data_IF_924453442235
#
_entry.id   IF_924453442235
#
_cell.length_a   1.000
_cell.length_b   1.000
_cell.length_c   1.000
_cell.angle_alpha   90.00
_cell.angle_beta   90.00
_cell.angle_gamma   90.00
#
_symmetry.space_group_name_H-M   'P 1'
#
loop_
_entity.id
_entity.type
_entity.pdbx_description
1 polymer ?
#
# COMPACT_ATOMS: atom_id res chain seq x y z
N UNK A 1 -3.77 73.24 -49.64
CA UNK A 1 -4.94 72.52 -48.72
C UNK A 1 -5.39 71.39 -49.17
N UNK A 2 -4.49 70.25 -48.51
CA UNK A 2 -5.10 68.94 -48.73
C UNK A 2 -4.30 68.24 -47.77
N UNK A 3 -5.46 67.57 -46.82
CA UNK A 3 -5.49 66.37 -45.93
C UNK A 3 -5.04 65.63 -45.87
N UNK A 4 -3.75 64.64 -45.39
CA UNK A 4 -3.59 63.29 -45.40
C UNK A 4 -4.62 62.56 -44.39
N UNK A 5 -5.28 61.18 -44.73
CA UNK A 5 -6.19 60.68 -43.92
C UNK A 5 -5.01 59.90 -43.74
N UNK A 6 -5.25 59.21 -42.85
CA UNK A 6 -4.53 57.89 -41.57
C UNK A 6 -5.51 57.03 -41.75
N UNK A 7 -5.50 55.36 -42.22
CA UNK A 7 -6.14 54.30 -42.27
C UNK A 7 -5.60 53.58 -40.85
N UNK A 8 -6.79 53.18 -40.08
CA UNK A 8 -6.02 52.68 -38.95
C UNK A 8 -6.48 51.23 -39.07
N UNK A 9 -5.70 50.43 -38.71
CA UNK A 9 -6.29 48.57 -39.50
C UNK A 9 -6.28 48.18 -38.22
N UNK A 10 -7.53 47.71 -37.30
CA UNK A 10 -7.72 46.69 -36.35
C UNK A 10 -7.73 45.52 -36.20
N UNK A 11 -6.53 45.07 -35.92
CA UNK A 11 -6.30 43.81 -35.64
C UNK A 11 -6.87 43.14 -34.58
N UNK A 12 -8.42 42.67 -34.64
CA UNK A 12 -8.66 41.38 -33.91
C UNK A 12 -8.23 40.09 -33.24
N UNK A 13 -7.43 40.26 -31.98
CA UNK A 13 -6.95 39.30 -31.54
C UNK A 13 -8.20 38.23 -31.15
N UNK A 14 -8.63 37.03 -31.72
CA UNK A 14 -9.39 35.87 -31.37
C UNK A 14 -8.41 34.77 -30.29
N UNK A 15 -8.79 35.41 -28.82
CA UNK A 15 -8.55 34.30 -28.08
C UNK A 15 -8.89 33.41 -28.14
N UNK A 16 -8.46 32.30 -29.16
CA UNK A 16 -8.23 31.02 -29.24
C UNK A 16 -8.19 30.23 -27.68
N UNK A 17 -9.25 29.89 -26.95
CA UNK A 17 -9.01 28.85 -26.16
C UNK A 17 -8.04 27.38 -26.69
N UNK A 18 -7.15 27.39 -25.74
CA UNK A 18 -6.64 25.83 -26.47
C UNK A 18 -7.49 24.56 -25.93
N UNK A 19 -7.97 23.88 -26.44
CA UNK A 19 -8.78 22.36 -25.77
C UNK A 19 -7.66 21.93 -24.39
N UNK A 20 -8.54 21.38 -23.44
CA UNK A 20 -7.53 21.12 -22.58
C UNK A 20 -7.30 19.18 -23.01
N UNK A 21 -6.30 18.56 -23.00
CA UNK A 21 -6.12 17.43 -24.07
C UNK A 21 -6.96 16.30 -23.06
N UNK A 22 -8.10 15.94 -23.51
CA UNK A 22 -8.52 14.98 -22.66
C UNK A 22 -8.11 14.03 -23.13
N UNK A 23 -7.78 14.02 -21.71
CA UNK A 23 -7.16 12.63 -21.27
C UNK A 23 -8.03 11.25 -21.33
N UNK A 24 -7.66 10.47 -22.52
CA UNK A 24 -8.69 9.23 -23.40
C UNK A 24 -8.57 8.35 -22.18
N UNK A 25 -10.20 8.28 -21.86
CA UNK A 25 -10.27 7.11 -21.15
C UNK A 25 -10.82 5.68 -21.79
N UNK A 26 -10.64 4.55 -20.81
CA UNK A 26 -10.72 3.25 -21.43
C UNK A 26 -12.06 3.16 -19.90
N UNK A 27 -13.02 2.14 -20.58
CA UNK A 27 -13.66 1.14 -19.36
C UNK A 27 -13.35 -0.18 -18.94
N UNK A 28 -13.13 0.10 -17.65
CA UNK A 28 -13.30 -1.19 -16.97
C UNK A 28 -14.48 -1.42 -16.68
N UNK A 29 -14.35 -3.25 -16.79
CA UNK A 29 -16.07 -3.62 -16.59
C UNK A 29 -15.68 -4.85 -15.97
N UNK A 30 -17.05 -5.89 -15.50
CA UNK A 30 -16.57 -7.08 -14.80
C UNK A 30 -18.43 -7.54 -13.82
N UNK A 31 -17.53 -8.40 -13.00
CA UNK A 31 -18.46 -8.73 -11.94
C UNK A 31 -18.18 -9.11 -10.39
N UNK A 32 -18.28 -8.65 -9.19
CA UNK A 32 -17.84 -9.61 -8.22
C UNK A 32 -18.73 -10.62 -7.70
N UNK A 33 -17.76 -11.61 -7.09
CA UNK A 33 -18.86 -13.15 -6.98
C UNK A 33 -18.10 -13.74 -5.49
N UNK A 34 -18.59 -14.89 -5.10
CA UNK A 34 -17.90 -15.66 -3.69
C UNK A 34 -18.76 -16.90 -3.75
N UNK A 35 -18.04 -17.91 -3.45
CA UNK A 35 -18.26 -19.01 -3.42
C UNK A 35 -19.85 -19.12 -1.92
N UNK A 36 -19.54 -18.63 -0.81
CA UNK A 36 -19.91 -19.00 0.22
C UNK A 36 -21.66 -18.51 0.01
N UNK A 37 -22.38 -19.11 0.90
CA UNK A 37 -24.04 -18.92 0.54
C UNK A 37 -24.64 -18.69 1.60
N UNK A 38 -23.97 -16.96 1.67
CA UNK A 38 -24.18 -15.91 2.76
C UNK A 38 -24.94 -15.01 1.94
N UNK A 39 -25.73 -14.23 2.51
CA UNK A 39 -26.73 -12.86 1.79
C UNK A 39 -25.76 -12.06 2.50
N UNK A 40 -25.25 -11.13 1.55
CA UNK A 40 -24.99 -9.57 1.81
C UNK A 40 -26.07 -8.98 2.41
N UNK A 41 -25.58 -8.08 3.18
CA UNK A 41 -26.31 -7.12 3.81
C UNK A 41 -26.56 -5.93 2.93
N UNK A 42 -28.20 -5.52 3.14
CA UNK A 42 -28.96 -4.19 2.18
C UNK A 42 -27.92 -3.53 2.55
N UNK A 43 -27.53 -2.63 3.28
CA UNK A 43 -25.99 -1.40 3.62
C UNK A 43 -24.79 -2.26 2.84
N UNK A 44 -24.79 -3.35 2.20
CA UNK A 44 -23.17 -3.30 1.97
C UNK A 44 -22.87 -2.16 0.69
N UNK A 45 -21.72 -2.18 0.57
CA UNK A 45 -20.82 -1.37 -0.38
C UNK A 45 -19.77 -1.81 -1.17
N UNK A 46 -20.10 -2.14 -2.55
CA UNK A 46 -19.06 -2.81 -3.28
C UNK A 46 -17.99 -1.52 -3.75
N UNK A 47 -17.02 -2.01 -3.54
CA UNK A 47 -15.61 -0.91 -4.00
C UNK A 47 -14.64 -1.66 -4.44
N UNK A 48 -14.51 -0.43 -5.40
CA UNK A 48 -12.92 -1.08 -6.20
C UNK A 48 -11.85 -0.25 -6.33
N UNK A 49 -10.78 -0.16 -6.80
CA UNK A 49 -9.36 0.44 -6.56
C UNK A 49 -8.34 0.17 -7.75
N UNK A 50 -8.60 1.20 -8.48
CA UNK A 50 -7.37 0.55 -9.55
C UNK A 50 -6.06 1.74 -8.91
N UNK A 51 -5.21 0.87 -8.50
CA UNK A 51 -3.62 1.31 -8.69
C UNK A 51 -2.67 1.17 -9.68
N UNK A 52 -2.60 1.98 -9.73
CA UNK A 52 -0.93 2.47 -10.33
C UNK A 52 0.15 1.26 -10.05
N UNK A 53 1.13 0.97 -10.87
CA UNK A 53 2.35 0.59 -10.48
C UNK A 53 3.39 1.06 -9.44
N UNK A 54 3.13 2.98 -9.28
CA UNK A 54 3.65 3.19 -8.38
C UNK A 54 2.83 3.21 -6.97
N UNK A 55 1.56 3.03 -6.62
CA UNK A 55 0.62 2.61 -5.65
C UNK A 55 -0.67 3.58 -5.78
N UNK A 56 -0.35 4.73 -6.61
CA UNK A 56 -1.34 5.88 -7.08
C UNK A 56 -2.41 5.62 -7.58
N UNK A 57 -3.30 5.49 -7.08
CA UNK A 57 -4.97 5.89 -7.45
C UNK A 57 -5.34 6.22 -8.22
N UNK A 58 -5.40 5.69 -9.01
CA UNK A 58 -6.05 5.94 -10.33
C UNK A 58 -7.63 6.36 -11.01
N UNK A 59 -8.28 5.23 -10.21
CA UNK A 59 -10.14 5.43 -9.92
C UNK A 59 -10.38 4.79 -9.03
N UNK A 60 -10.90 5.38 -7.67
CA UNK A 60 -11.88 4.49 -7.15
C UNK A 60 -13.66 4.64 -7.37
N UNK A 61 -13.77 3.47 -7.10
CA UNK A 61 -15.41 3.05 -7.38
C UNK A 61 -15.98 2.81 -6.39
N UNK A 62 -17.18 2.93 -5.97
CA UNK A 62 -17.81 3.02 -4.94
C UNK A 62 -19.52 2.74 -5.42
N UNK A 63 -20.16 1.92 -5.16
CA UNK A 63 -21.10 1.62 -5.09
C UNK A 63 -22.20 1.21 -3.56
N UNK A 64 -23.26 1.50 -3.51
CA UNK A 64 -23.94 0.89 -1.94
C UNK A 64 -24.60 -0.58 -3.29
N UNK A 65 -24.87 -1.45 -2.45
CA UNK A 65 -25.63 -2.75 -3.07
C UNK A 65 -26.80 -2.72 -3.28
N UNK A 66 -27.68 -1.89 -2.55
CA UNK A 66 -28.39 -1.60 -2.18
C UNK A 66 -29.87 -2.76 -2.41
N UNK A 67 -29.20 -4.06 -1.50
CA UNK A 67 -29.50 -4.81 -1.03
C UNK A 67 -29.81 -6.11 -2.23
N UNK A 68 -28.64 -5.94 -3.63
CA UNK A 68 -28.45 -6.76 -4.78
C UNK A 68 -27.64 -7.42 -4.33
N UNK A 69 -27.36 -8.60 -4.99
CA UNK A 69 -26.58 -10.30 -4.55
C UNK A 69 -25.76 -10.46 -5.14
N UNK A 70 -24.50 -11.03 -4.94
CA UNK A 70 -23.72 -11.24 -6.22
C UNK A 70 -24.25 -12.39 -7.14
N UNK A 71 -23.96 -12.29 -8.29
CA UNK A 71 -22.93 -11.69 -9.28
C UNK A 71 -22.88 -9.82 -9.33
N UNK A 72 -22.51 -8.83 -8.38
CA UNK A 72 -22.48 -7.57 -8.43
C UNK A 72 -21.44 -7.33 -9.76
N UNK A 73 -22.13 -6.30 -10.61
CA UNK A 73 -21.50 -6.00 -12.06
C UNK A 73 -21.04 -4.76 -11.55
N UNK A 74 -20.05 -4.50 -12.07
CA UNK A 74 -19.62 -3.08 -11.87
C UNK A 74 -19.12 -2.05 -13.38
N UNK A 75 -18.54 -1.18 -13.36
CA UNK A 75 -18.05 -0.61 -14.76
C UNK A 75 -17.26 0.86 -14.04
N UNK A 76 -15.91 1.05 -14.67
CA UNK A 76 -15.78 2.23 -14.28
C UNK A 76 -14.57 3.03 -14.91
N UNK A 77 -14.11 4.20 -15.41
CA UNK A 77 -13.00 4.70 -16.02
C UNK A 77 -11.62 4.57 -15.76
N UNK A 78 -10.42 4.55 -16.41
CA UNK A 78 -9.17 4.80 -16.16
C UNK A 78 -8.72 5.49 -17.44
N UNK A 79 -7.46 5.88 -16.81
CA UNK A 79 -6.55 6.95 -17.97
C UNK A 79 -5.83 5.92 -18.83
N UNK A 80 -6.25 5.91 -20.34
CA UNK A 80 -5.28 4.99 -21.18
C UNK A 80 -4.15 5.06 -21.44
N UNK A 81 -3.36 4.12 -21.36
CA UNK A 81 -2.22 3.59 -21.31
C UNK A 81 -1.36 3.26 -20.35
N UNK A 82 -2.05 3.14 -19.01
CA UNK A 82 -1.23 2.72 -17.46
C UNK A 82 -1.45 1.20 -17.39
N UNK A 83 -0.56 0.84 -16.88
CA UNK A 83 -1.01 -0.78 -16.26
C UNK A 83 -1.25 -0.22 -15.24
N UNK A 84 -2.37 -1.11 -14.50
CA UNK A 84 -3.28 -1.15 -12.88
C UNK A 84 -2.82 -2.36 -12.34
N UNK A 85 -3.15 -2.75 -11.40
CA UNK A 85 -4.32 -3.14 -10.59
C UNK A 85 -5.14 -3.06 -9.91
N UNK A 86 -6.41 -3.75 -10.40
CA UNK A 86 -7.79 -3.46 -9.76
C UNK A 86 -7.73 -4.46 -8.46
N UNK A 87 -7.79 -3.65 -6.99
CA UNK A 87 -8.46 -4.07 -5.60
C UNK A 87 -9.46 -3.91 -5.62
N UNK A 88 -10.37 -5.03 -5.32
CA UNK A 88 -12.23 -5.11 -4.69
C UNK A 88 -12.14 -5.65 -3.71
N UNK A 89 -13.55 -5.42 -2.79
CA UNK A 89 -13.80 -5.45 -1.61
C UNK A 89 -15.50 -5.46 -1.63
N UNK A 90 -15.98 -6.01 -0.76
CA UNK A 90 -17.32 -5.62 -0.08
C UNK A 90 -17.27 -4.86 0.94
N UNK A 91 -17.64 -3.68 1.45
CA UNK A 91 -17.71 -3.42 2.91
C UNK A 91 -19.17 -3.46 3.66
N UNK A 92 -19.11 -3.69 4.49
CA UNK A 92 -20.10 -3.60 5.48
C UNK A 92 -19.76 -2.47 6.96
N UNK A 93 -20.64 -1.69 7.21
CA UNK A 93 -20.41 -0.59 8.45
C UNK A 93 -18.56 -0.14 8.50
N UNK A 94 -18.48 0.29 7.01
CA UNK A 94 -16.92 0.70 6.39
C UNK A 94 -15.97 0.03 6.90
N UNK A 95 -16.49 -1.59 7.23
CA UNK A 95 -15.14 -2.68 7.50
C UNK A 95 -15.06 -3.68 6.41
N UNK A 96 -14.07 -4.07 5.59
CA UNK A 96 -13.84 -4.62 4.76
C UNK A 96 -13.92 -6.47 5.35
N UNK A 97 -15.08 -6.61 4.68
CA UNK A 97 -15.84 -8.00 4.88
C UNK A 97 -15.57 -8.78 3.55
N UNK A 98 -14.92 -8.72 2.59
CA UNK A 98 -15.18 -9.20 1.78
C UNK A 98 -13.70 -8.76 0.61
N UNK A 99 -13.25 -9.12 0.29
CA UNK A 99 -11.86 -8.85 -0.76
C UNK A 99 -11.66 -9.35 -1.34
N UNK A 100 -11.01 -9.26 -2.63
CA UNK A 100 -10.53 -10.28 -3.91
C UNK A 100 -9.00 -10.15 -3.99
N UNK A 101 -7.98 -10.84 -4.71
CA UNK A 101 -6.87 -10.82 -5.28
C UNK A 101 -6.76 -9.62 -5.88
N UNK A 102 -5.78 -8.94 -6.05
CA UNK A 102 -5.07 -7.95 -6.93
C UNK A 102 -5.64 -8.33 -8.55
N UNK A 103 -6.25 -7.91 -9.35
CA UNK A 103 -6.73 -8.09 -10.57
C UNK A 103 -5.69 -7.07 -11.56
N UNK A 104 -4.80 -8.07 -12.45
CA UNK A 104 -3.80 -7.10 -13.17
C UNK A 104 -4.81 -6.76 -14.39
N UNK A 105 -4.59 -5.49 -14.86
CA UNK A 105 -5.39 -4.64 -16.09
C UNK A 105 -4.06 -4.45 -16.82
N UNK A 106 -4.24 -5.04 -18.06
CA UNK A 106 -3.00 -4.12 -19.37
C UNK A 106 -3.05 -3.21 -19.88
N UNK A 107 -2.65 -2.37 -20.18
CA UNK A 107 -3.03 -1.10 -20.86
C UNK A 107 -3.25 -1.46 -22.39
N UNK A 108 -4.35 -1.24 -22.38
CA UNK A 108 -5.26 -1.67 -23.84
C UNK A 108 -6.34 -0.39 -24.25
N UNK A 109 -6.39 -0.36 -25.56
CA UNK A 109 -7.43 0.85 -25.95
C UNK A 109 -8.86 0.33 -26.00
N UNK A 110 -9.89 0.74 -25.49
CA UNK A 110 -11.13 0.39 -25.35
C UNK A 110 -11.85 -0.14 -24.23
N UNK A 111 -12.14 -1.30 -24.17
CA UNK A 111 -12.65 -1.68 -22.11
C UNK A 111 -11.57 -2.90 -22.32
N UNK A 112 -11.71 -2.82 -20.94
CA UNK A 112 -10.74 -3.83 -20.29
C UNK A 112 -11.83 -5.02 -19.75
N UNK A 113 -12.68 -5.96 -20.08
CA UNK A 113 -13.45 -6.80 -19.26
C UNK A 113 -12.66 -7.92 -18.55
N UNK A 114 -12.49 -7.55 -17.25
CA UNK A 114 -12.13 -8.33 -15.68
C UNK A 114 -12.81 -9.67 -15.33
N UNK A 115 -14.00 -9.75 -16.19
CA UNK A 115 -14.89 -10.91 -16.19
C UNK A 115 -15.34 -11.38 -14.53
N UNK A 116 -15.57 -12.28 -14.06
CA UNK A 116 -15.88 -12.78 -13.02
C UNK A 116 -14.96 -12.31 -11.70
N UNK A 117 -14.64 -11.82 -10.60
CA UNK A 117 -13.91 -11.34 -10.09
C UNK A 117 -14.06 -12.28 -8.89
N UNK A 118 -13.45 -13.52 -7.95
CA UNK A 118 -13.66 -14.08 -6.73
C UNK A 118 -13.35 -13.49 -5.69
N UNK A 119 -14.29 -13.10 -4.59
CA UNK A 119 -14.14 -12.71 -3.69
C UNK A 119 -13.83 -13.76 -2.36
N UNK A 120 -13.18 -13.56 -1.32
CA UNK A 120 -12.65 -14.35 -0.25
C UNK A 120 -13.13 -13.95 0.79
N UNK A 121 -13.17 -14.34 1.85
CA UNK A 121 -13.73 -14.01 3.48
C UNK A 121 -12.35 -13.20 3.58
N UNK A 122 -12.44 -12.07 4.27
CA UNK A 122 -11.52 -11.32 4.77
C UNK A 122 -11.36 -11.02 6.06
N UNK A 123 -10.43 -11.45 7.00
CA UNK A 123 -10.25 -11.26 8.18
C UNK A 123 -9.33 -11.25 8.49
N UNK A 124 -8.23 -9.84 8.47
CA UNK A 124 -6.98 -9.55 8.57
C UNK A 124 -6.58 -9.86 9.93
N UNK A 125 -5.03 -9.64 10.44
CA UNK A 125 -4.47 -9.65 11.64
C UNK A 125 -3.93 -8.18 11.27
N UNK A 126 -4.46 -7.80 12.56
CA UNK A 126 -4.33 -6.05 13.00
C UNK A 126 -4.66 -5.12 12.03
N UNK A 127 -4.55 -4.39 11.21
CA UNK A 127 -5.40 -3.35 10.39
C UNK A 127 -6.17 -3.86 9.32
N UNK A 128 -7.31 -3.97 10.09
CA UNK A 128 -8.56 -3.96 8.97
C UNK A 128 -9.28 -3.02 8.43
N UNK A 129 -8.77 -1.52 8.13
CA UNK A 129 -9.26 -0.63 7.57
C UNK A 129 -8.22 -0.08 6.86
N UNK A 130 -7.75 0.10 5.72
CA UNK A 130 -6.99 0.73 4.76
C UNK A 130 -8.03 2.41 4.46
N UNK A 131 -7.45 3.20 4.46
CA UNK A 131 -7.86 4.51 4.04
C UNK A 131 -7.54 5.68 3.00
N UNK A 132 -7.70 5.68 2.12
CA UNK A 132 -7.25 6.55 1.10
C UNK A 132 -6.88 8.39 2.01
N UNK A 133 -6.64 9.22 2.02
CA UNK A 133 -6.80 10.77 2.40
C UNK A 133 -5.85 11.45 1.02
N UNK A 134 -6.56 12.50 0.23
CA UNK A 134 -6.07 12.21 -1.17
C UNK A 134 -5.06 11.36 -1.70
N UNK A 135 -3.71 11.40 -1.00
CA UNK A 135 -2.75 10.65 -1.81
C UNK A 135 -2.07 10.44 -0.90
N UNK A 136 -2.37 10.31 0.30
CA UNK A 136 -1.70 9.27 1.46
C UNK A 136 -2.69 8.48 2.00
N UNK A 137 -1.93 7.34 2.35
CA UNK A 137 -2.68 6.03 2.53
C UNK A 137 -2.48 5.68 4.09
N UNK A 138 -3.69 6.02 4.64
CA UNK A 138 -3.34 5.17 5.93
C UNK A 138 -4.04 3.72 6.21
N UNK A 139 -3.29 3.31 7.52
CA UNK A 139 -3.83 2.38 8.20
C UNK A 139 -4.55 2.24 9.54
N UNK A 140 -5.96 1.90 10.21
CA UNK A 140 -6.59 1.84 11.07
C UNK A 140 -7.47 -0.13 11.59
N UNK A 141 -7.41 0.28 12.64
CA UNK A 141 -7.79 -0.86 13.30
C UNK A 141 -8.97 -0.20 14.81
N UNK A 142 -9.58 -0.74 14.86
CA UNK A 142 -10.16 -0.92 15.72
C UNK A 142 -10.63 -2.18 16.64
N UNK A 143 -10.65 -2.19 18.21
CA UNK A 143 -11.31 -3.18 18.66
C UNK A 143 -12.67 -2.96 19.75
N UNK A 144 -13.16 -1.36 19.28
CA UNK A 144 -14.35 -1.15 19.57
C UNK A 144 -14.38 0.19 20.52
N UNK A 145 -13.19 -0.03 21.71
CA UNK A 145 -12.79 0.65 22.92
C UNK A 145 -11.40 1.61 22.81
N UNK A 146 -10.85 1.22 21.30
CA UNK A 146 -10.04 1.79 20.99
C UNK A 146 -9.99 1.88 19.52
N UNK A 147 -9.08 3.01 18.67
CA UNK A 147 -8.00 2.80 17.70
C UNK A 147 -6.88 2.83 17.72
N UNK A 148 -6.05 1.53 16.66
CA UNK A 148 -4.27 1.92 16.57
C UNK A 148 -4.36 2.51 15.36
N UNK A 149 -3.99 3.64 15.55
CA UNK A 149 -3.51 4.14 14.05
C UNK A 149 -1.90 4.11 13.59
N UNK A 150 -1.69 3.01 12.69
CA UNK A 150 -0.37 2.71 12.28
C UNK A 150 0.21 3.94 11.38
N UNK A 151 1.59 4.50 12.08
CA UNK A 151 2.75 5.04 11.32
C UNK A 151 3.42 4.51 11.52
N UNK A 152 4.47 5.21 10.24
CA UNK A 152 6.04 4.33 10.23
C UNK A 152 7.12 4.70 11.50
N UNK A 153 6.48 5.21 12.02
CA UNK A 153 7.32 5.29 13.45
C UNK A 153 6.78 4.34 14.53
N UNK A 154 5.58 3.67 14.17
CA UNK A 154 4.72 3.14 15.36
C UNK A 154 3.20 3.56 14.97
N UNK A 155 2.41 2.25 16.23
CA UNK A 155 0.96 2.23 16.57
C UNK A 155 0.93 3.64 17.55
N UNK A 156 -0.05 4.24 16.70
CA UNK A 156 -0.96 5.50 17.95
C UNK A 156 -2.39 4.70 18.28
N UNK A 157 -2.47 5.10 19.80
CA UNK A 157 -3.56 4.17 20.49
C UNK A 157 -4.57 5.36 20.63
N UNK A 158 -5.20 5.05 20.33
CA UNK A 158 -6.70 6.11 20.45
C UNK A 158 -7.50 5.55 20.80
N UNK A 159 -7.73 6.43 22.37
CA UNK A 159 -9.18 5.98 23.28
C UNK A 159 -10.37 6.87 22.27
N UNK A 160 -11.69 5.72 22.32
CA UNK A 160 -12.85 6.48 22.39
C UNK A 160 -13.67 7.46 23.29
N UNK A 161 -13.62 8.54 22.17
CA UNK A 161 -14.77 9.54 23.34
C UNK A 161 -15.71 10.16 22.21
N UNK A 162 -16.78 10.61 23.15
CA UNK A 162 -18.33 10.37 23.04
C UNK A 162 -18.39 11.73 21.62
N UNK A 163 -19.65 11.31 20.71
CA UNK A 163 -19.80 12.09 19.43
C UNK A 163 -21.09 11.67 19.42
N UNK A 164 -21.89 12.67 18.97
CA UNK A 164 -23.28 13.02 18.48
C UNK A 164 -23.83 11.59 17.11
N UNK A 165 -22.61 11.81 16.22
CA UNK A 165 -22.86 10.83 15.60
C UNK A 165 -21.43 10.63 14.71
N UNK A 166 -21.19 9.01 14.50
CA UNK A 166 -20.05 8.46 14.15
C UNK A 166 -19.37 8.20 15.73
N UNK A 167 -17.95 7.57 15.12
CA UNK A 167 -17.23 6.70 16.18
C UNK A 167 -16.04 7.89 16.00
N UNK A 168 -15.70 8.31 17.30
CA UNK A 168 -14.76 9.44 17.60
C UNK A 168 -13.91 8.99 18.55
N UNK A 169 -12.25 8.68 17.99
CA UNK A 169 -11.25 8.48 18.92
C UNK A 169 -9.97 9.30 19.12
N UNK A 170 -9.05 9.45 20.08
CA UNK A 170 -8.23 10.89 19.87
C UNK A 170 -7.30 10.57 21.01
N UNK A 171 -6.03 11.30 20.90
CA UNK A 171 -4.86 10.81 21.95
C UNK A 171 -4.11 12.12 21.69
N UNK A 172 -4.62 12.74 22.99
CA UNK A 172 -4.61 14.44 23.13
C UNK A 172 -2.75 14.55 23.31
N UNK A 173 -2.25 13.66 24.07
CA UNK A 173 -0.70 13.70 24.05
C UNK A 173 0.02 13.18 22.79
N UNK A 174 -0.56 13.17 21.79
CA UNK A 174 -0.21 12.81 20.39
C UNK A 174 -0.78 13.66 19.31
N UNK A 175 -1.47 14.52 19.97
CA UNK A 175 -2.49 15.30 18.64
C UNK A 175 -2.76 14.72 17.55
N UNK A 176 -3.53 13.18 17.72
CA UNK A 176 -3.79 13.15 16.83
C UNK A 176 -5.69 12.28 17.39
N UNK A 177 -6.21 12.30 16.39
CA UNK A 177 -7.54 12.12 16.19
C UNK A 177 -8.34 11.32 15.00
N UNK A 178 -9.21 10.69 15.49
CA UNK A 178 -9.88 9.75 14.10
C UNK A 178 -11.25 10.13 14.40
N UNK A 179 -12.52 10.02 13.43
CA UNK A 179 -13.59 10.50 13.36
C UNK A 179 -14.26 9.74 12.50
N UNK A 180 -14.85 8.18 12.29
CA UNK A 180 -15.61 7.91 11.26
C UNK A 180 -17.06 7.79 11.01
N UNK A 181 -17.49 7.99 9.59
CA UNK A 181 -18.72 7.99 9.34
C UNK A 181 -19.07 6.67 8.50
N UNK A 182 -19.31 5.88 8.82
CA UNK A 182 -19.53 4.48 8.30
C UNK A 182 -18.18 4.42 7.51
N UNK A 183 -18.31 4.85 5.93
CA UNK A 183 -16.58 4.52 5.14
C UNK A 183 -16.13 5.40 4.87
N UNK A 184 -16.08 6.63 5.54
CA UNK A 184 -15.35 8.26 5.74
C UNK A 184 -14.93 8.03 6.99
N UNK A 185 -13.44 9.12 7.12
CA UNK A 185 -13.12 9.21 8.66
C UNK A 185 -12.59 10.98 8.31
N UNK A 186 -12.43 11.54 9.57
CA UNK A 186 -11.72 12.68 9.31
C UNK A 186 -10.41 12.26 10.31
N UNK A 187 -9.42 12.49 9.81
CA UNK A 187 -8.38 12.29 10.59
C UNK A 187 -7.16 13.42 10.98
N UNK A 188 -6.50 13.39 11.98
CA UNK A 188 -5.43 14.23 12.63
C UNK A 188 -4.65 13.56 13.06
N UNK A 189 -2.76 14.09 12.56
CA UNK A 189 -1.84 13.21 12.78
C UNK A 189 -1.02 14.56 13.20
N UNK A 190 -0.30 14.57 14.36
CA UNK A 190 0.86 15.76 15.03
C UNK A 190 0.30 16.89 14.97
N UNK A 191 -1.16 17.00 15.13
CA UNK A 191 -1.92 18.51 14.78
C UNK A 191 -1.99 18.59 12.98
N UNK A 192 -1.82 17.92 12.21
CA UNK A 192 -1.69 17.75 10.73
C UNK A 192 -3.40 17.28 10.50
N UNK A 193 -4.16 18.08 9.97
CA UNK A 193 -5.66 17.64 9.36
C UNK A 193 -5.22 17.10 8.25
N UNK A 194 -5.75 15.50 7.56
CA UNK A 194 -5.76 14.84 6.69
C UNK A 194 -6.69 15.64 5.50
N UNK A 195 -6.70 15.82 4.15
CA UNK A 195 -7.81 15.49 3.20
C UNK A 195 -9.07 14.22 3.86
N UNK A 196 -10.29 14.28 3.66
CA UNK A 196 -11.37 13.24 3.64
C UNK A 196 -10.93 11.82 3.40
N UNK A 197 -10.53 11.26 4.54
CA UNK A 197 -10.44 9.95 4.50
C UNK A 197 -11.55 8.46 3.99
N UNK A 198 -11.17 7.85 3.05
CA UNK A 198 -12.23 6.83 2.28
C UNK A 198 -11.45 5.36 2.67
N UNK A 199 -12.66 4.75 2.68
CA UNK A 199 -11.90 3.50 3.35
C UNK A 199 -11.76 2.57 1.68
N UNK A 200 -10.50 2.16 1.81
CA UNK A 200 -10.31 1.65 0.51
C UNK A 200 -10.05 0.25 0.69
N UNK A 201 -10.34 -0.74 -1.08
CA UNK A 201 -9.45 -2.21 -0.67
C UNK A 201 -8.20 -2.17 -0.11
N UNK A 202 -8.36 -3.78 0.81
CA UNK A 202 -6.74 -3.78 0.98
C UNK A 202 -5.92 -4.29 0.13
N UNK A 203 -4.56 -3.52 0.21
CA UNK A 203 -3.58 -3.90 -1.22
C UNK A 203 -3.03 -4.58 -0.50
N UNK A 204 -3.24 -6.03 -1.02
CA UNK A 204 -2.35 -8.02 -0.53
C UNK A 204 -2.95 -8.81 -0.98
N UNK A 205 -2.51 -9.85 -0.33
CA UNK A 205 -2.58 -10.91 -0.15
C UNK A 205 -4.05 -11.01 0.91
N UNK A 206 -4.51 -11.78 0.89
CA UNK A 206 -6.08 -12.48 1.84
C UNK A 206 -5.50 -12.88 2.78
N UNK A 207 -4.09 -13.61 2.81
CA UNK A 207 -3.64 -14.43 3.98
C UNK A 207 -2.30 -12.99 4.85
N UNK A 208 -2.30 -13.49 6.04
CA UNK A 208 -1.18 -12.85 6.32
C UNK A 208 -0.16 -14.09 6.90
N UNK A 209 1.34 -13.47 6.80
CA UNK A 209 2.13 -14.94 7.58
C UNK A 209 3.09 -14.40 8.51
N UNK A 210 3.17 -15.09 9.40
CA UNK A 210 4.34 -14.80 10.26
C UNK A 210 5.59 -15.54 10.37
N UNK A 211 6.55 -15.59 11.08
CA UNK A 211 8.13 -16.37 10.98
C UNK A 211 9.05 -16.35 12.15
N UNK A 212 9.53 -17.44 12.49
CA UNK A 212 10.88 -17.07 13.61
C UNK A 212 11.64 -18.30 13.53
N UNK A 213 12.66 -18.48 14.10
CA UNK A 213 13.85 -19.42 14.31
C UNK A 213 14.64 -19.98 14.54
N UNK A 214 14.44 -19.42 16.30
CA UNK A 214 14.78 -20.16 16.96
C UNK A 214 13.54 -19.87 18.86
N UNK A 215 12.89 -21.44 18.62
CA UNK A 215 12.84 -22.57 17.28
C UNK A 215 12.47 -22.27 16.12
N UNK A 216 12.39 -23.02 14.67
CA UNK A 216 11.82 -22.61 13.54
C UNK A 216 10.01 -22.59 13.84
N UNK A 217 9.49 -22.17 13.23
CA UNK A 217 7.91 -22.16 13.45
C UNK A 217 7.17 -20.89 12.12
N UNK A 218 6.69 -20.96 11.16
CA UNK A 218 5.30 -20.03 10.61
C UNK A 218 3.96 -20.25 10.95
N UNK A 219 3.43 -19.04 11.15
CA UNK A 219 2.04 -19.05 11.05
C UNK A 219 1.20 -18.00 10.12
N UNK A 220 0.63 -18.92 9.38
CA UNK A 220 -0.36 -18.74 8.24
C UNK A 220 -1.80 -18.35 9.23
N UNK A 221 -1.92 -16.96 8.70
CA UNK A 221 -3.87 -16.60 9.27
C UNK A 221 -4.66 -16.29 7.82
N UNK A 222 -5.68 -16.85 7.40
CA UNK A 222 -6.34 -16.74 6.36
C UNK A 222 -8.23 -17.20 6.54
N UNK A 223 -8.74 -15.96 6.30
CA UNK A 223 -10.14 -15.87 7.07
C UNK A 223 -9.98 -16.00 8.43
N UNK A 224 -10.83 -16.96 8.79
CA UNK A 224 -11.16 -16.78 10.43
C UNK A 224 -10.62 -17.89 11.23
N UNK A 225 -9.18 -18.52 10.26
CA UNK A 225 -8.10 -19.89 10.76
C UNK A 225 -6.67 -19.19 10.74
N UNK A 226 -6.44 -19.64 11.67
CA UNK A 226 -5.12 -19.67 12.11
C UNK A 226 -4.03 -20.90 11.97
N UNK A 227 -2.99 -21.16 11.60
CA UNK A 227 -2.29 -22.23 11.30
C UNK A 227 -0.86 -22.26 11.65
N UNK A 228 -0.16 -22.74 12.60
CA UNK A 228 0.85 -22.72 12.98
C UNK A 228 1.82 -23.73 13.10
N UNK A 229 2.78 -23.91 12.21
CA UNK A 229 3.62 -25.20 12.00
C UNK A 229 4.72 -24.86 12.48
N UNK A 230 5.38 -25.76 13.31
CA UNK A 230 6.55 -26.31 13.96
C UNK A 230 7.19 -27.12 13.59
N UNK A 231 8.42 -27.26 13.32
CA UNK A 231 9.39 -28.13 12.27
C UNK A 231 9.40 -29.16 13.49
N UNK A 232 9.00 -30.54 12.86
CA UNK A 232 9.52 -31.83 14.13
C UNK A 232 7.81 -32.21 14.80
N UNK A 233 7.27 -31.12 14.73
CA UNK A 233 5.68 -30.97 15.64
C UNK A 233 3.97 -30.96 14.97
N UNK A 234 3.29 -31.46 15.43
CA UNK A 234 2.19 -31.67 14.54
C UNK A 234 1.27 -30.01 14.31
N UNK A 235 1.07 -29.86 13.07
CA UNK A 235 0.28 -27.91 12.77
C UNK A 235 -1.02 -28.05 14.40
N UNK A 236 -0.48 -26.79 14.48
CA UNK A 236 -1.81 -26.33 15.70
C UNK A 236 -2.69 -25.42 14.50
N UNK A 237 -4.09 -25.95 15.21
CA UNK A 237 -4.90 -25.02 14.17
C UNK A 237 -6.22 -24.19 15.44
N UNK A 238 -6.07 -22.86 15.08
CA UNK A 238 -7.16 -22.15 15.97
C UNK A 238 -8.23 -21.31 15.29
N UNK A 239 -9.26 -21.26 15.53
CA UNK A 239 -10.00 -19.91 15.14
C UNK A 239 -9.01 -18.55 15.72
N UNK A 240 -9.48 -17.65 14.79
CA UNK A 240 -8.98 -16.40 15.01
C UNK A 240 -10.26 -15.67 15.76
N UNK A 241 -10.14 -15.34 17.28
CA UNK A 241 -11.00 -14.22 17.37
C UNK A 241 -10.83 -13.18 17.31
N UNK A 242 -11.96 -11.82 17.81
CA UNK A 242 -11.40 -11.02 17.39
C UNK A 242 -10.56 -9.91 18.62
N UNK A 243 -9.64 -9.14 17.94
CA UNK A 243 -9.08 -8.76 17.99
C UNK A 243 -8.90 -7.75 19.62
N UNK A 244 -8.38 -7.34 20.70
CA UNK A 244 -7.64 -6.57 21.05
C UNK A 244 -6.81 -5.89 20.90
N UNK A 245 -7.06 -4.45 21.28
CA UNK A 245 -5.50 -3.51 20.89
C UNK A 245 -4.93 -2.71 22.35
N UNK A 246 -4.12 -3.91 22.45
CA UNK A 246 -3.28 -2.98 23.73
C UNK A 246 -1.55 -3.04 23.37
N UNK A 247 -0.71 -2.24 24.06
CA UNK A 247 0.53 -1.86 24.13
C UNK A 247 0.68 -1.72 22.43
N UNK A 248 -0.06 -0.52 22.05
CA UNK A 248 0.67 -0.18 20.59
C UNK A 248 0.24 -1.54 19.81
N UNK A 249 -0.36 -2.44 19.69
CA UNK A 249 -0.45 -3.11 18.70
C UNK A 249 -1.62 -4.22 19.43
N UNK A 250 -2.06 -5.51 18.81
CA UNK A 250 -2.70 -6.58 18.70
C UNK A 250 -2.53 -7.45 19.72
N UNK A 251 -3.80 -8.14 20.20
CA UNK A 251 -3.89 -9.24 20.86
C UNK A 251 -5.17 -10.48 20.28
N UNK A 252 -5.08 -11.67 19.84
CA UNK A 252 -5.55 -12.58 19.89
C UNK A 252 -5.72 -13.58 20.62
N UNK A 253 -6.26 -13.89 21.80
CA UNK A 253 -6.43 -14.97 22.80
C UNK A 253 -7.66 -15.79 21.70
N UNK A 254 -6.70 -17.09 21.59
CA UNK A 254 -7.62 -18.24 20.92
C UNK A 254 -7.20 -19.26 21.64
N UNK A 255 -8.36 -20.05 21.85
CA UNK A 255 -8.75 -21.12 22.52
C UNK A 255 -7.41 -22.46 22.77
N UNK A 256 -6.25 -22.46 21.44
CA UNK A 256 -4.96 -23.13 21.15
C UNK A 256 -4.14 -22.28 22.18
N UNK A 257 -3.83 -20.44 20.98
CA UNK A 257 -2.44 -20.43 21.12
C UNK A 257 -2.71 -18.41 21.44
N UNK A 258 -2.19 -17.93 21.92
CA UNK A 258 -2.28 -16.06 21.90
C UNK A 258 -1.07 -16.13 20.40
N UNK A 259 -1.90 -14.77 20.35
CA UNK A 259 -1.32 -13.94 18.60
C UNK A 259 -0.76 -12.97 19.26
N UNK A 260 -0.12 -11.94 19.73
CA UNK A 260 0.48 -10.66 19.30
C UNK A 260 1.30 -10.17 18.58
N UNK A 261 0.99 -9.33 18.23
CA UNK A 261 1.04 -8.67 16.35
C UNK A 261 1.61 -6.79 16.76
N UNK A 262 2.26 -6.37 16.62
CA UNK A 262 2.76 -5.20 17.12
C UNK A 262 3.30 -4.22 15.73
N UNK A 263 3.07 -3.08 15.06
CA UNK A 263 3.13 -2.36 14.22
C UNK A 263 4.94 -1.83 14.33
N UNK A 264 5.51 -2.86 13.75
CA UNK A 264 7.10 -2.29 14.76
C UNK A 264 8.05 -2.96 13.60
N UNK A 265 8.80 -2.31 13.16
CA UNK A 265 9.92 -3.40 12.09
C UNK A 265 10.89 -4.75 13.12
N UNK A 266 10.76 -5.43 12.25
CA UNK A 266 11.00 -6.70 12.87
C UNK A 266 12.09 -6.78 11.49
N UNK A 267 13.22 -7.39 11.79
CA UNK A 267 14.33 -7.98 11.51
C UNK A 267 14.35 -9.46 11.39
N UNK A 268 14.29 -10.08 10.64
CA UNK A 268 13.72 -11.62 10.64
C UNK A 268 15.66 -11.85 11.20
N UNK A 269 15.47 -13.43 12.09
CA UNK A 269 16.71 -13.19 12.68
C UNK A 269 17.66 -13.99 12.04
N UNK A 270 17.13 -14.88 10.82
CA UNK A 270 18.04 -15.62 9.61
C UNK A 270 18.16 -14.73 8.49
N UNK A 271 17.54 -13.90 8.13
CA UNK A 271 17.72 -13.45 6.78
C UNK A 271 18.03 -11.91 7.00
N UNK A 272 18.20 -10.94 8.14
CA UNK A 272 18.63 -10.11 8.44
C UNK A 272 16.98 -9.06 7.63
N UNK A 273 16.29 -9.65 7.16
CA UNK A 273 15.44 -8.67 6.12
C UNK A 273 14.36 -8.68 7.33
N UNK A 274 13.77 -6.91 6.72
CA UNK A 274 12.65 -6.52 7.43
C UNK A 274 11.16 -6.60 7.01
N UNK A 275 10.80 -6.92 7.96
CA UNK A 275 9.28 -7.07 7.90
C UNK A 275 8.26 -5.56 8.62
N UNK A 276 7.39 -5.93 8.27
CA UNK A 276 6.41 -4.60 9.04
C UNK A 276 6.08 -4.55 10.54
N UNK A 277 5.63 -6.02 10.78
CA UNK A 277 5.31 -6.55 11.97
C UNK A 277 6.39 -7.46 12.88
N UNK A 278 6.19 -7.07 14.41
CA UNK A 278 6.71 -8.35 15.24
C UNK A 278 5.32 -8.56 16.01
N UNK A 279 6.16 -10.57 15.89
CA UNK A 279 5.24 -11.17 16.28
C UNK A 279 5.34 -11.76 17.37
N UNK A 280 4.49 -12.37 18.39
CA UNK A 280 4.83 -13.28 19.31
C UNK A 280 3.55 -13.85 19.19
N UNK A 281 4.05 -15.80 19.32
CA UNK A 281 3.28 -16.33 19.58
C UNK A 281 3.22 -17.38 20.68
N UNK A 282 2.37 -17.42 22.08
CA UNK A 282 2.22 -17.98 23.04
C UNK A 282 1.63 -19.36 23.57
N UNK A 283 2.14 -20.32 23.41
CA UNK A 283 1.15 -21.69 23.09
C UNK A 283 1.83 -22.48 24.81
N UNK A 284 1.10 -23.34 25.38
CA UNK A 284 1.27 -24.07 26.44
C UNK A 284 2.52 -23.36 27.39
N UNK A 285 2.41 -21.94 27.85
CA UNK A 285 3.16 -21.26 27.86
C UNK A 285 4.86 -20.88 27.61
N UNK A 286 5.31 -21.41 26.56
CA UNK A 286 5.93 -21.14 25.54
C UNK A 286 5.46 -19.97 24.90
N UNK A 287 6.93 -19.17 24.23
CA UNK A 287 6.66 -17.69 23.97
C UNK A 287 7.39 -18.16 22.89
N UNK A 288 6.76 -18.16 21.60
CA UNK A 288 7.50 -17.63 19.94
C UNK A 288 7.77 -16.68 19.75
N UNK A 289 8.50 -16.24 19.67
CA UNK A 289 8.83 -14.51 18.69
C UNK A 289 9.54 -14.92 17.01
N UNK A 290 8.90 -13.25 16.62
CA UNK A 290 9.36 -13.94 14.73
C UNK A 290 8.59 -12.38 14.74
N UNK A 291 8.82 -12.48 13.00
CA UNK A 291 8.22 -10.77 12.04
C UNK A 291 7.12 -11.59 11.56
N UNK A 292 5.93 -10.57 11.13
CA UNK A 292 4.41 -10.76 10.44
C UNK A 292 4.67 -9.24 8.91
N UNK A 293 3.88 -10.59 8.23
CA UNK A 293 3.29 -9.10 7.32
C UNK A 293 4.36 -9.70 6.25
N UNK A 294 3.72 -9.44 4.90
CA UNK A 294 4.68 -8.72 3.69
C UNK A 294 5.90 -7.86 3.55
N UNK A 295 7.16 -8.30 3.82
CA UNK A 295 8.52 -7.29 3.35
C UNK A 295 8.26 -6.28 2.34
N UNK A 296 7.50 -6.87 0.97
CA UNK A 296 7.45 -6.01 0.16
C UNK A 296 6.48 -4.54 0.47
N UNK A 297 5.51 -4.93 1.67
CA UNK A 297 4.59 -3.60 1.96
C UNK A 297 5.85 -2.45 2.94
N UNK A 298 6.78 -3.19 2.99
CA UNK A 298 7.49 -1.67 3.43
C UNK A 298 7.82 -1.00 1.94
N UNK A 299 8.23 -1.44 0.96
CA UNK A 299 8.69 -0.64 -0.37
C UNK A 299 7.91 -0.05 -1.01
N UNK A 300 6.70 -1.00 -1.44
CA UNK A 300 5.72 -0.15 -1.74
C UNK A 300 4.76 0.73 -1.41
N UNK A 301 4.30 1.00 -2.43
CA UNK A 301 3.28 2.19 -2.10
C UNK A 301 3.54 4.22 -2.17
N UNK A 302 4.69 4.32 -2.92
CA UNK A 302 5.43 5.35 -3.21
C UNK A 302 6.64 5.40 -4.27
N UNK A 303 7.15 6.74 -4.47
CA UNK A 303 8.46 6.99 -4.67
C UNK A 303 9.42 7.08 -4.00
N UNK A 304 10.90 6.04 -4.00
CA UNK A 304 12.10 6.88 -3.33
C UNK A 304 12.73 7.22 -3.98
N UNK A 305 12.84 8.52 -3.51
CA UNK A 305 14.32 9.11 -4.10
C UNK A 305 15.13 9.30 -3.45
N UNK A 306 16.16 9.48 -4.38
CA UNK A 306 18.20 8.72 -4.21
C UNK A 306 18.19 10.02 -3.28
N UNK A 307 18.81 9.74 -2.25
CA UNK A 307 19.32 11.30 -1.41
C UNK A 307 20.90 11.38 -1.27
N UNK A 308 21.13 10.00 -1.19
CA UNK A 308 22.66 9.61 -1.04
C UNK A 308 23.22 8.27 -1.73
N UNK A 309 24.31 8.14 -2.74
CA UNK A 309 25.14 7.26 -3.32
C UNK A 309 26.38 7.30 -2.74
N UNK A 310 26.62 7.32 -1.58
CA UNK A 310 28.36 7.39 -0.60
C UNK A 310 28.87 8.99 -1.16
N UNK A 311 29.69 9.04 -1.05
CA UNK A 311 30.79 10.01 -1.15
C UNK A 311 30.45 11.20 -2.26
N UNK A 312 29.77 10.77 -3.29
CA UNK A 312 28.93 11.69 -3.98
C UNK A 312 27.45 11.87 -3.89
N UNK A 313 27.34 12.88 -3.43
CA UNK A 313 26.04 13.62 -3.39
C UNK A 313 25.33 13.93 -4.37
N UNK A 314 23.22 13.86 -3.94
CA UNK A 314 22.85 13.67 -6.04
C UNK A 314 22.68 15.20 -6.25
N UNK A 315 22.44 15.09 -7.33
CA UNK A 315 21.89 16.45 -8.47
C UNK A 315 20.60 16.50 -8.22
N UNK A 316 20.58 17.11 -7.45
CA UNK A 316 18.97 18.46 -6.70
C UNK A 316 18.09 18.41 -8.33
N UNK A 317 18.49 18.91 -9.64
CA UNK A 317 17.94 18.52 -11.06
C UNK A 317 18.11 17.91 -11.81
N UNK A 318 18.22 16.51 -11.41
CA UNK A 318 18.31 15.53 -12.08
C UNK A 318 18.14 14.24 -10.49
N UNK A 319 16.73 14.44 -10.60
CA UNK A 319 16.06 13.10 -9.23
C UNK A 319 16.05 11.74 -10.11
N UNK A 320 16.93 10.98 -9.60
CA UNK A 320 16.73 9.48 -9.32
C UNK A 320 15.93 9.20 -8.53
N UNK A 321 15.14 8.15 -9.20
CA UNK A 321 14.30 7.75 -7.84
C UNK A 321 13.76 6.05 -8.27
N UNK A 322 12.82 5.62 -7.56
CA UNK A 322 12.85 4.06 -7.74
C UNK A 322 11.25 3.53 -6.97
N UNK A 323 10.67 3.27 -7.70
CA UNK A 323 9.09 2.28 -7.38
C UNK A 323 9.31 1.04 -7.10
N UNK A 324 9.16 0.67 -6.33
CA UNK A 324 8.83 -1.02 -5.81
C UNK A 324 7.08 -1.78 -6.16
N UNK A 325 6.87 -2.49 -6.98
CA UNK A 325 5.50 -2.68 -6.92
C UNK A 325 5.60 -4.04 -6.24
N UNK A 326 4.35 -4.20 -5.43
CA UNK A 326 4.27 -5.52 -4.61
C UNK A 326 4.93 -7.29 -5.01
N UNK A 327 4.35 -7.17 -6.84
CA UNK A 327 5.03 -8.47 -7.33
C UNK A 327 6.17 -8.85 -7.27
N UNK A 328 7.59 -7.28 -7.05
CA UNK A 328 8.68 -6.85 -7.22
C UNK A 328 9.11 -6.72 -8.50
N UNK A 329 8.31 -6.27 -9.51
CA UNK A 329 8.79 -4.79 -10.42
C UNK A 329 8.88 -4.06 -10.26
N UNK A 330 9.91 -3.40 -10.62
CA UNK A 330 10.30 -2.20 -10.36
C UNK A 330 10.72 -1.03 -11.44
N UNK A 331 10.10 0.38 -11.58
CA UNK A 331 10.07 1.28 -12.48
C UNK A 331 10.92 2.29 -11.66
N UNK A 332 11.54 3.48 -12.31
CA UNK A 332 12.47 4.57 -11.81
C UNK A 332 12.81 5.74 -12.86
N UNK A 333 13.78 6.51 -12.27
CA UNK A 333 14.38 7.48 -13.29
C UNK A 333 15.85 7.16 -12.72
N UNK A 334 17.36 7.27 -13.31
CA UNK A 334 18.00 7.39 -13.34
C UNK A 334 18.35 8.71 -13.61
N UNK A 335 17.59 9.95 -13.50
CA UNK A 335 17.55 11.12 -13.42
C UNK A 335 17.69 11.29 -15.25
N UNK A 336 18.71 11.05 -16.04
CA UNK A 336 18.29 10.94 -17.44
C UNK A 336 17.21 10.60 -18.22
N UNK A 337 17.43 8.96 -17.83
CA UNK A 337 16.63 7.98 -18.30
C UNK A 337 16.03 7.19 -17.66
N UNK A 338 14.87 6.56 -17.98
CA UNK A 338 13.55 6.11 -17.33
C UNK A 338 14.18 4.48 -17.36
N UNK A 339 13.76 4.03 -16.53
CA UNK A 339 14.20 2.03 -16.30
C UNK A 339 13.10 1.58 -15.44
N UNK A 340 13.27 0.21 -15.95
CA UNK A 340 12.47 -0.65 -15.35
C UNK A 340 13.06 -2.11 -15.22
N UNK A 341 12.63 -2.83 -13.96
CA UNK A 341 13.25 -4.07 -13.53
C UNK A 341 12.27 -4.88 -13.00
N UNK A 342 13.40 -5.76 -11.91
CA UNK A 342 12.83 -6.57 -11.15
C UNK A 342 13.29 -6.81 -10.13
N UNK A 343 13.29 -7.06 -9.08
CA UNK A 343 13.99 -7.38 -7.59
C UNK A 343 12.83 -8.86 -7.12
N UNK A 344 14.15 -9.86 -7.10
CA UNK A 344 13.63 -10.91 -6.51
C UNK A 344 14.25 -10.90 -4.90
N UNK A 345 13.26 -11.39 -4.23
CA UNK A 345 13.47 -11.89 -2.59
C UNK A 345 13.44 -13.10 -2.49
N UNK A 346 15.31 -13.72 -2.39
CA UNK A 346 15.50 -15.15 -2.44
C UNK A 346 16.16 -15.88 -1.29
N UNK A 347 15.69 -16.60 -0.18
CA UNK A 347 16.03 -16.86 0.93
C UNK A 347 16.54 -15.29 1.94
N UNK A 348 17.90 -15.40 2.06
CA UNK A 348 18.92 -14.30 2.31
C UNK A 348 18.76 -13.06 1.71
N UNK A 349 18.46 -12.90 0.63
CA UNK A 349 19.14 -12.04 -0.25
C UNK A 349 17.97 -11.49 -0.62
N UNK A 350 18.19 -9.86 -1.55
CA UNK A 350 17.18 -9.56 -2.32
C UNK A 350 18.40 -8.54 -3.32
N UNK A 351 17.76 -8.97 -4.14
CA UNK A 351 18.65 -8.96 -5.81
C UNK A 351 17.85 -7.97 -6.49
N UNK A 352 18.06 -7.13 -7.29
CA UNK A 352 17.89 -6.37 -8.65
C UNK A 352 18.55 -6.73 -9.83
N UNK A 353 17.80 -7.54 -10.62
CA UNK A 353 18.65 -7.64 -12.21
C UNK A 353 18.79 -6.64 -12.84
N UNK A 354 19.63 -7.19 -14.06
CA UNK A 354 19.98 -5.87 -15.13
C UNK A 354 18.29 -5.23 -15.69
N UNK A 355 18.29 -4.00 -14.98
CA UNK A 355 17.64 -2.68 -15.26
C UNK A 355 17.74 -2.61 -17.25
N UNK A 356 16.84 -2.23 -17.74
CA UNK A 356 16.83 -1.86 -18.87
C UNK A 356 15.80 -0.46 -18.60
N UNK A 357 16.87 0.27 -19.75
CA UNK A 357 16.83 1.88 -19.44
C UNK A 357 16.66 2.26 -20.95
N UNK A 358 16.38 3.61 -21.35
CA UNK A 358 16.06 4.34 -22.15
C UNK A 358 17.81 4.55 -22.86
N UNK A 359 17.95 5.48 -23.52
CA UNK A 359 19.21 6.10 -24.17
C UNK A 359 19.18 7.56 -24.68
N UNK A 360 18.94 8.20 -24.02
CA UNK A 360 18.58 9.50 -23.90
C UNK A 360 19.95 9.85 -23.86
N UNK A 361 20.39 11.03 -24.18
CA UNK A 361 21.76 12.10 -24.08
C UNK A 361 21.29 13.30 -23.07
N UNK A 362 22.06 13.52 -21.93
CA UNK A 362 22.01 14.29 -21.13
C UNK A 362 23.25 14.73 -20.24
N UNK A 363 23.31 16.01 -19.81
CA UNK A 363 24.67 16.39 -19.37
C UNK A 363 25.50 15.16 -18.94
N UNK A 364 26.91 15.47 -18.78
CA UNK A 364 27.87 14.25 -18.04
C UNK A 364 27.66 13.74 -17.32
N UNK A 365 27.40 14.95 -16.32
CA UNK A 365 27.67 14.80 -14.58
C UNK A 365 25.98 13.83 -14.22
N UNK A 366 24.93 14.51 -15.39
CA UNK A 366 23.82 13.31 -15.07
C UNK A 366 23.88 12.28 -15.51
N UNK A 367 24.73 11.93 -16.51
CA UNK A 367 24.71 10.45 -17.03
C UNK A 367 26.05 9.16 -16.08
N UNK A 368 27.00 10.40 -15.47
CA UNK A 368 27.45 9.94 -14.27
C UNK A 368 26.94 9.29 -12.94
N UNK A 369 25.97 10.11 -12.47
CA UNK A 369 25.00 9.67 -11.74
C UNK A 369 23.98 8.63 -11.72
N UNK A 370 23.81 8.86 -12.92
CA UNK A 370 22.64 7.71 -13.73
C UNK A 370 23.57 6.06 -13.44
N UNK A 371 24.40 5.87 -14.26
CA UNK A 371 25.31 4.74 -13.80
C UNK A 371 25.75 4.46 -12.85
N UNK A 372 26.14 5.93 -11.83
CA UNK A 372 25.86 5.34 -10.28
C UNK A 372 25.31 4.56 -9.66
N UNK A 373 23.90 4.72 -10.06
CA UNK A 373 22.84 5.02 -9.33
C UNK A 373 22.48 3.28 -9.94
N UNK A 374 22.41 2.80 -11.30
CA UNK A 374 22.36 1.38 -11.89
C UNK A 374 23.63 0.50 -11.13
N UNK A 375 24.60 1.29 -10.85
CA UNK A 375 25.72 0.29 -10.52
C UNK A 375 25.41 0.03 -8.79
N UNK A 376 24.33 0.41 -8.35
CA UNK A 376 24.06 0.23 -6.74
C UNK A 376 22.91 -0.66 -6.88
N UNK A 377 21.95 -0.37 -7.66
CA UNK A 377 21.36 -1.07 -7.99
C UNK A 377 21.12 -2.77 -8.34
N UNK A 378 22.39 -3.29 -9.17
CA UNK A 378 23.24 -4.27 -9.58
C UNK A 378 23.99 -4.28 -8.38
N UNK A 379 24.53 -3.78 -7.52
CA UNK A 379 25.24 -4.20 -6.76
C UNK A 379 24.75 -4.66 -5.31
N UNK A 380 23.73 -4.69 -5.11
CA UNK A 380 22.85 -4.62 -3.88
C UNK A 380 22.59 -6.05 -3.25
N UNK A 381 22.80 -6.70 -2.77
CA UNK A 381 21.94 -7.62 -2.31
C UNK A 381 21.27 -8.06 -0.79
N UNK A 382 20.93 -6.60 -0.08
CA UNK A 382 20.26 -6.51 0.95
C UNK A 382 19.34 -5.05 0.84
N UNK A 383 18.54 -5.06 1.77
CA UNK A 383 18.11 -3.29 1.86
C UNK A 383 17.21 -3.59 3.37
N UNK A 384 17.69 -2.52 3.99
CA UNK A 384 16.60 -1.81 5.00
C UNK A 384 15.92 -0.80 5.41
N UNK A 385 14.69 -0.79 6.17
CA UNK A 385 14.64 0.78 6.44
C UNK A 385 14.69 1.15 7.84
N UNK A 386 15.34 2.10 7.83
CA UNK A 386 15.69 2.62 9.11
C UNK A 386 14.94 3.62 10.41
N UNK A 387 14.95 3.63 11.65
CA UNK A 387 14.06 4.54 12.19
C UNK A 387 13.52 6.02 11.79
N UNK A 388 14.24 6.14 10.90
CA UNK A 388 13.46 7.22 10.21
C UNK A 388 12.87 7.08 9.20
N UNK A 389 12.76 6.01 8.84
CA UNK A 389 11.91 5.59 7.54
C UNK A 389 12.56 5.55 6.33
N UNK A 390 13.92 6.05 6.27
CA UNK A 390 14.59 6.02 4.79
C UNK A 390 15.20 4.87 4.08
N UNK A 391 15.09 4.08 3.39
CA UNK A 391 15.32 3.05 2.67
C UNK A 391 16.72 3.16 2.68
N UNK A 392 17.38 2.37 2.78
CA UNK A 392 19.09 1.36 2.86
C UNK A 392 19.09 0.67 2.15
N UNK A 393 19.93 1.18 0.50
CA UNK A 393 20.33 -0.26 -0.22
C UNK A 393 21.84 -1.01 0.57
N UNK A 394 21.72 -2.35 0.65
CA UNK A 394 22.99 -2.79 0.87
C UNK A 394 23.77 -3.71 0.42
N UNK A 395 25.25 -3.63 0.12
CA UNK A 395 26.00 -4.66 0.00
C UNK A 395 26.93 -4.93 1.09
N UNK A 396 27.17 -6.68 1.43
CA UNK A 396 27.83 -7.04 2.28
C UNK A 396 27.80 -6.56 3.76
N UNK A 397 26.52 -5.82 4.14
CA UNK A 397 26.28 -5.14 5.42
C UNK A 397 26.68 -3.48 5.17
N UNK A 398 27.07 -2.92 3.76
CA UNK A 398 27.70 -1.79 4.01
C UNK A 398 26.57 -1.01 3.06
N UNK A 399 26.01 0.54 3.69
CA UNK A 399 25.16 0.94 3.00
C UNK A 399 25.62 1.14 1.30
N UNK A 400 24.90 1.28 0.34
CA UNK A 400 25.42 1.87 -0.86
C UNK A 400 24.42 3.10 -1.29
N UNK A 401 23.47 2.79 -0.64
CA UNK A 401 22.51 4.70 -1.11
C UNK A 401 21.39 4.40 0.22
N UNK A 402 21.09 5.81 0.37
CA UNK A 402 20.48 6.18 1.26
C UNK A 402 18.52 6.56 0.12
N UNK A 403 17.78 6.61 0.44
CA UNK A 403 16.61 7.14 -0.12
C UNK A 403 15.45 7.13 0.75
N UNK A 404 14.67 8.36 0.55
CA UNK A 404 13.53 8.42 0.93
C UNK A 404 11.83 8.45 -0.12
N UNK A 405 10.66 8.75 0.79
CA UNK A 405 9.42 9.24 0.51
C UNK A 405 9.34 10.41 0.41
#
# INVERSE_FOLDING_TARGET
MVPFRAALAALALSAGALPAAAQESRTVEGSLTYLARIALPPSAEMVLEAVAVNGESLALFRRPTEGAQVPLAFSFELPRGEAAEVHAAILHGGRTEWAALPVPVTPAAGVADLGEIKLFRYRPVGFDTTMLCGDRRIRLAFDGARALLDTRQGGIELAQVPAASGARYEAAERSAMVWTKGATAMVEIDGDTLPECVVVPPVGAPAWTATGHAPGWTLEVSGAQMLLDRRGEAPVQAALPDAAIEEGGFTYAAEAMDLRVVPAICRDSATGRPHPERVRVTLDGATLEGCGGDPMALLSGGEWVVEDMGESGVIDNARSYIVFARDGAITGSGGCNRFTGRMALTGEAARIGPVAATMMACPEAVMRQERMFFGVLEAMDAWDVDATGALRLMANDAPLALLRR
#
